data_IF_516178225566
#
_entry.id   IF_516178225566
#
_cell.length_a   1.000
_cell.length_b   1.000
_cell.length_c   1.000
_cell.angle_alpha   90.00
_cell.angle_beta   90.00
_cell.angle_gamma   90.00
#
_symmetry.space_group_name_H-M   'P 1'
#
loop_
_entity.id
_entity.type
_entity.pdbx_description
1 polymer ?
#
# COMPACT_ATOMS: atom_id res chain seq x y z
N UNK A 1 8.28 46.00 6.58
CA UNK A 1 8.58 45.77 5.82
C UNK A 1 7.48 46.60 4.76
N UNK A 2 7.14 47.53 4.77
CA UNK A 2 5.90 48.51 4.14
C UNK A 2 6.50 48.96 3.05
N UNK A 3 5.85 48.98 1.95
CA UNK A 3 5.24 49.61 0.15
C UNK A 3 5.25 48.30 -0.70
N UNK A 4 4.15 48.05 -1.66
CA UNK A 4 3.51 49.24 -2.22
C UNK A 4 2.34 48.06 -2.74
N UNK A 5 1.19 48.61 -3.00
CA UNK A 5 0.86 49.21 -3.89
C UNK A 5 -0.90 49.82 -3.52
N UNK A 6 -1.12 50.92 -3.53
CA UNK A 6 -2.11 51.47 -3.40
C UNK A 6 -2.65 52.70 -5.15
N UNK A 7 -3.55 52.48 -5.52
CA UNK A 7 -3.60 53.19 -6.98
C UNK A 7 -4.97 53.55 -7.13
N UNK A 8 -5.14 54.61 -5.93
CA UNK A 8 -6.33 55.52 -5.82
C UNK A 8 -6.64 56.06 -7.21
N UNK A 9 -7.97 55.82 -7.51
CA UNK A 9 -8.25 56.88 -8.92
C UNK A 9 -8.66 57.91 -8.28
N UNK A 10 -8.81 58.73 -7.98
CA UNK A 10 -9.69 60.14 -7.88
C UNK A 10 -10.99 60.27 -8.61
N UNK A 11 -12.05 60.41 -7.72
CA UNK A 11 -13.80 60.67 -8.27
C UNK A 11 -13.57 62.26 -8.77
N UNK A 12 -13.43 62.64 -10.00
CA UNK A 12 -13.39 63.90 -10.21
C UNK A 12 -15.17 64.42 -10.36
N UNK A 13 -15.22 65.32 -9.42
CA UNK A 13 -16.61 65.64 -8.99
C UNK A 13 -17.01 67.09 -9.89
N UNK A 14 -17.29 66.76 -11.38
CA UNK A 14 -17.93 67.63 -12.16
C UNK A 14 -19.46 68.02 -12.74
N UNK A 15 -19.38 68.69 -11.64
CA UNK A 15 -21.03 69.06 -11.54
C UNK A 15 -20.96 69.88 -13.03
N UNK A 16 -21.80 69.38 -14.22
CA UNK A 16 -22.03 69.97 -15.58
C UNK A 16 -23.07 70.93 -14.98
N UNK A 17 -22.18 72.24 -15.54
CA UNK A 17 -23.45 73.75 -15.62
C UNK A 17 -24.16 73.46 -16.89
N UNK A 18 -25.15 73.90 -17.16
CA UNK A 18 -26.11 74.10 -18.50
C UNK A 18 -26.00 75.12 -19.00
N UNK A 19 -25.36 75.92 -20.18
CA UNK A 19 -25.83 77.16 -21.21
C UNK A 19 -26.87 77.03 -21.56
N UNK A 20 -27.57 78.13 -21.34
CA UNK A 20 -28.92 79.00 -22.63
C UNK A 20 -28.99 78.55 -23.75
N UNK A 21 -30.11 78.43 -24.40
CA UNK A 21 -30.38 77.93 -25.95
C UNK A 21 -30.02 80.19 -26.75
N UNK A 22 -28.54 79.91 -27.76
CA UNK A 22 -28.78 81.34 -28.55
C UNK A 22 -29.25 80.96 -29.50
N UNK A 23 -30.23 82.26 -29.70
CA UNK A 23 -31.14 82.67 -30.86
C UNK A 23 -30.49 82.15 -32.30
N UNK A 24 -30.78 81.76 -33.42
CA UNK A 24 -31.35 81.53 -35.01
C UNK A 24 -30.52 83.41 -35.90
N UNK A 25 -29.85 82.65 -36.39
CA UNK A 25 -29.91 83.58 -37.79
C UNK A 25 -28.71 82.80 -38.98
N UNK A 26 -29.59 82.81 -39.70
CA UNK A 26 -28.91 83.13 -41.04
C UNK A 26 -27.98 82.58 -42.00
N UNK A 27 -28.30 80.94 -43.14
CA UNK A 27 -27.63 80.71 -44.16
C UNK A 27 -26.44 80.67 -44.75
N UNK A 28 -26.34 78.98 -44.87
CA UNK A 28 -26.11 78.64 -46.75
C UNK A 28 -25.92 76.91 -46.20
N UNK A 29 -26.76 76.57 -47.38
CA UNK A 29 -26.47 74.91 -47.33
C UNK A 29 -25.03 74.19 -47.97
N UNK A 30 -24.49 73.50 -47.53
CA UNK A 30 -24.33 72.20 -47.73
C UNK A 30 -23.36 71.48 -46.48
N UNK A 31 -24.11 70.33 -45.62
CA UNK A 31 -23.37 69.29 -45.17
C UNK A 31 -23.39 70.09 -43.61
N UNK A 32 -24.12 69.79 -42.88
CA UNK A 32 -24.03 69.63 -41.22
C UNK A 32 -24.38 68.48 -41.36
N UNK A 33 -23.61 67.67 -41.38
CA UNK A 33 -23.93 66.15 -40.69
C UNK A 33 -24.96 66.13 -38.90
N UNK A 34 -26.12 66.57 -39.03
CA UNK A 34 -26.71 66.37 -37.63
C UNK A 34 -26.36 65.14 -36.96
N UNK A 35 -25.54 65.24 -35.85
CA UNK A 35 -25.13 64.63 -34.86
C UNK A 35 -26.53 64.92 -34.32
N UNK A 36 -27.60 63.89 -34.40
CA UNK A 36 -28.60 63.81 -33.29
C UNK A 36 -27.87 62.46 -32.00
N UNK A 37 -28.48 63.53 -31.17
CA UNK A 37 -28.01 62.62 -30.02
C UNK A 37 -29.05 61.28 -29.77
N UNK A 38 -29.02 60.06 -29.82
CA UNK A 38 -29.33 58.85 -30.02
C UNK A 38 -30.55 59.16 -28.56
N UNK A 39 -32.18 59.01 -29.21
CA UNK A 39 -32.93 59.18 -27.98
C UNK A 39 -32.91 58.58 -26.95
N UNK A 40 -32.62 59.16 -25.73
CA UNK A 40 -32.45 58.66 -24.74
C UNK A 40 -33.08 57.76 -24.16
N UNK A 41 -34.32 57.18 -24.40
CA UNK A 41 -34.66 55.65 -24.37
C UNK A 41 -34.14 54.91 -25.00
N UNK A 42 -33.74 54.76 -26.45
CA UNK A 42 -33.06 53.87 -26.94
C UNK A 42 -31.58 53.15 -26.06
N UNK A 43 -31.10 54.26 -25.38
CA UNK A 43 -29.62 54.08 -24.93
C UNK A 43 -30.32 53.10 -23.31
N UNK A 44 -31.18 53.83 -22.67
CA UNK A 44 -32.04 53.00 -21.94
C UNK A 44 -32.81 51.63 -22.23
N UNK A 45 -33.34 51.66 -23.35
CA UNK A 45 -33.95 50.09 -23.68
C UNK A 45 -32.42 49.63 -23.99
N UNK A 46 -31.47 49.62 -24.77
CA UNK A 46 -29.70 48.73 -24.38
C UNK A 46 -29.30 48.59 -23.66
N UNK A 47 -29.40 49.29 -22.18
CA UNK A 47 -28.97 49.06 -21.05
C UNK A 47 -29.64 47.83 -20.29
N UNK A 48 -30.93 48.12 -20.08
CA UNK A 48 -31.79 47.53 -19.95
C UNK A 48 -31.51 45.95 -20.53
N UNK A 49 -31.43 45.92 -21.56
CA UNK A 49 -30.89 44.72 -22.86
C UNK A 49 -30.22 43.84 -22.48
N UNK A 50 -28.79 44.57 -21.96
CA UNK A 50 -27.38 44.06 -21.42
C UNK A 50 -27.85 43.81 -20.41
N UNK A 51 -28.56 44.26 -19.49
CA UNK A 51 -28.64 43.74 -18.15
C UNK A 51 -29.22 42.30 -18.51
N UNK A 52 -30.76 41.94 -18.66
CA UNK A 52 -31.04 40.74 -18.94
C UNK A 52 -30.02 39.94 -19.40
N UNK A 53 -29.35 40.53 -20.23
CA UNK A 53 -28.41 39.31 -20.70
C UNK A 53 -27.62 38.91 -20.10
N UNK A 54 -26.80 39.72 -19.01
CA UNK A 54 -25.95 39.37 -18.22
C UNK A 54 -26.59 38.67 -17.14
N UNK A 55 -27.51 38.86 -16.31
CA UNK A 55 -28.59 37.92 -15.44
C UNK A 55 -28.75 36.52 -15.76
N UNK A 56 -29.10 36.89 -17.11
CA UNK A 56 -28.92 34.98 -18.08
C UNK A 56 -27.84 34.25 -18.04
N UNK A 57 -27.04 34.93 -18.48
CA UNK A 57 -25.56 34.42 -18.44
C UNK A 57 -24.97 33.71 -17.15
N UNK A 58 -25.77 34.95 -15.93
CA UNK A 58 -25.44 34.31 -14.57
C UNK A 58 -26.10 33.29 -14.34
N UNK A 59 -26.91 33.22 -14.52
CA UNK A 59 -28.26 32.13 -14.33
C UNK A 59 -27.66 30.74 -14.77
N UNK A 60 -27.48 30.62 -16.04
CA UNK A 60 -26.90 29.19 -16.84
C UNK A 60 -25.58 29.12 -16.14
N UNK A 61 -24.70 30.02 -15.85
CA UNK A 61 -23.66 29.54 -15.16
C UNK A 61 -23.44 28.49 -13.97
N UNK A 62 -24.86 29.21 -12.61
CA UNK A 62 -25.22 28.68 -11.69
C UNK A 62 -25.75 27.42 -12.32
N UNK A 63 -26.41 26.90 -12.90
CA UNK A 63 -27.22 25.82 -13.19
C UNK A 63 -26.51 24.98 -13.40
N UNK A 64 -25.58 25.22 -14.43
CA UNK A 64 -24.18 24.40 -14.51
C UNK A 64 -23.21 23.79 -13.72
N UNK A 65 -23.02 24.97 -12.51
CA UNK A 65 -22.41 24.72 -10.92
C UNK A 65 -22.91 23.79 -10.64
N UNK A 66 -24.09 23.62 -10.27
CA UNK A 66 -25.10 22.74 -9.62
C UNK A 66 -24.74 21.52 -9.95
N UNK A 67 -25.06 21.17 -11.33
CA UNK A 67 -24.61 19.89 -12.26
C UNK A 67 -23.28 19.61 -11.60
N UNK A 68 -22.71 20.45 -11.88
CA UNK A 68 -21.23 19.95 -11.50
C UNK A 68 -21.12 19.31 -10.10
N UNK A 69 -21.72 20.13 -9.15
CA UNK A 69 -21.81 19.77 -7.56
C UNK A 69 -21.75 18.27 -7.33
N UNK A 70 -23.17 17.80 -8.33
CA UNK A 70 -24.27 16.90 -7.49
C UNK A 70 -22.89 15.79 -8.45
N UNK A 71 -22.35 15.73 -9.61
CA UNK A 71 -21.43 14.96 -10.19
C UNK A 71 -20.35 14.71 -9.13
N UNK A 72 -19.79 15.59 -8.18
CA UNK A 72 -18.80 15.62 -7.35
C UNK A 72 -18.88 14.74 -6.23
N UNK A 73 -20.25 15.05 -5.45
CA UNK A 73 -21.00 14.71 -4.85
C UNK A 73 -21.54 13.23 -5.19
N UNK A 74 -21.39 12.10 -5.89
CA UNK A 74 -21.13 10.94 -6.69
C UNK A 74 -19.87 10.45 -6.47
N UNK A 75 -19.26 11.31 -7.12
CA UNK A 75 -17.96 10.85 -6.75
C UNK A 75 -16.80 10.94 -5.48
N UNK A 76 -17.37 11.31 -4.39
CA UNK A 76 -17.54 11.26 -3.11
C UNK A 76 -18.12 10.34 -2.36
N UNK A 77 -19.26 9.65 -2.31
CA UNK A 77 -19.61 8.46 -2.40
C UNK A 77 -19.44 7.39 -2.85
N UNK A 78 -18.60 7.14 -3.92
CA UNK A 78 -17.97 6.45 -5.03
C UNK A 78 -16.44 6.09 -4.35
N UNK A 79 -15.92 6.93 -4.11
CA UNK A 79 -14.63 7.43 -2.96
C UNK A 79 -14.44 6.81 -1.62
N UNK A 80 -15.60 6.91 -1.05
CA UNK A 80 -16.06 6.33 0.39
C UNK A 80 -16.34 4.91 0.45
N UNK A 81 -17.12 4.53 -0.37
CA UNK A 81 -17.38 3.25 -0.93
C UNK A 81 -16.05 2.26 -0.82
N UNK A 82 -15.35 3.08 -2.03
CA UNK A 82 -14.16 2.35 -2.19
C UNK A 82 -12.89 2.13 -1.09
N UNK A 83 -13.04 3.40 -0.46
CA UNK A 83 -12.32 3.40 0.59
C UNK A 83 -12.55 2.07 1.87
N UNK A 84 -13.74 1.66 2.35
CA UNK A 84 -14.12 0.98 2.78
C UNK A 84 -14.12 -0.28 2.66
N UNK A 85 -14.27 -0.89 0.82
CA UNK A 85 -13.24 -1.87 0.68
C UNK A 85 -11.76 -2.34 0.79
N UNK A 86 -11.17 -0.95 0.88
CA UNK A 86 -9.79 -1.10 0.81
C UNK A 86 -9.31 -1.09 2.28
N UNK A 87 -9.96 -0.76 3.01
CA UNK A 87 -9.99 -0.93 4.77
C UNK A 87 -10.26 -2.55 5.28
N UNK A 88 -11.29 -2.98 4.31
CA UNK A 88 -11.96 -4.31 4.96
C UNK A 88 -10.97 -5.41 4.47
N UNK A 89 -10.45 -5.21 2.82
CA UNK A 89 -9.48 -5.89 2.46
C UNK A 89 -7.90 -5.65 3.11
N UNK A 90 -7.40 -4.62 3.41
CA UNK A 90 -6.24 -4.31 4.43
C UNK A 90 -6.41 -5.39 5.88
N UNK A 91 -7.76 -5.03 6.42
CA UNK A 91 -7.92 -6.13 7.46
C UNK A 91 -7.70 -7.39 7.52
N UNK A 92 -8.20 -7.84 6.57
CA UNK A 92 -7.75 -9.45 5.65
C UNK A 92 -6.36 -9.45 5.83
N UNK A 93 -6.17 -8.78 5.03
CA UNK A 93 -4.45 -8.69 4.97
C UNK A 93 -3.33 -8.82 6.16
N UNK A 94 -3.84 -8.04 7.17
CA UNK A 94 -3.41 -8.21 8.86
C UNK A 94 -3.70 -9.73 9.06
N UNK A 95 -4.99 -9.87 9.13
CA UNK A 95 -4.97 -11.46 9.75
C UNK A 95 -4.17 -12.60 8.87
N UNK A 96 -4.17 -12.51 8.04
CA UNK A 96 -3.12 -13.45 7.24
C UNK A 96 -1.68 -13.26 7.24
N UNK A 97 -1.05 -12.17 7.76
CA UNK A 97 0.27 -12.06 7.43
C UNK A 97 0.41 -12.40 9.35
N UNK A 98 -0.64 -12.33 10.41
CA UNK A 98 -0.72 -12.26 11.66
C UNK A 98 -0.30 -14.13 11.40
N UNK A 99 -0.99 -15.06 10.94
CA UNK A 99 -1.01 -16.06 10.77
C UNK A 99 0.22 -16.59 10.17
N UNK A 100 0.66 -16.07 8.82
CA UNK A 100 1.91 -16.27 8.03
C UNK A 100 3.09 -16.16 9.68
N UNK A 101 3.17 -15.30 10.43
CA UNK A 101 4.06 -15.12 11.63
C UNK A 101 3.74 -16.09 12.70
N UNK A 102 2.98 -16.63 12.72
CA UNK A 102 2.33 -17.80 13.78
C UNK A 102 2.81 -19.14 12.85
N UNK A 103 2.43 -19.51 11.57
CA UNK A 103 3.17 -20.77 11.40
C UNK A 103 4.95 -20.58 11.06
N UNK A 104 5.23 -19.59 10.60
CA UNK A 104 6.66 -19.77 10.97
C UNK A 104 7.53 -19.74 11.71
N UNK A 105 6.56 -19.35 12.77
CA UNK A 105 7.46 -19.87 14.55
C UNK A 105 7.07 -20.71 14.79
N UNK A 106 5.89 -21.82 14.29
CA UNK A 106 6.05 -23.41 14.16
C UNK A 106 6.72 -24.18 13.86
N UNK A 107 6.70 -23.56 12.64
CA UNK A 107 8.05 -24.02 11.50
C UNK A 107 9.51 -23.91 12.27
N UNK A 108 9.81 -23.06 13.10
CA UNK A 108 10.94 -22.67 14.08
C UNK A 108 11.13 -23.47 14.55
N UNK A 109 10.13 -23.98 16.01
CA UNK A 109 10.04 -25.24 16.81
C UNK A 109 10.58 -26.38 15.95
N UNK A 110 9.25 -26.98 15.09
CA UNK A 110 10.24 -27.67 14.63
C UNK A 110 11.07 -28.05 14.18
N UNK A 111 11.82 -27.04 13.61
CA UNK A 111 12.98 -27.41 13.17
C UNK A 111 14.15 -28.10 14.14
N UNK A 112 13.69 -27.06 15.46
CA UNK A 112 14.30 -27.30 16.58
C UNK A 112 14.03 -28.37 17.33
N UNK A 113 13.41 -29.02 17.34
CA UNK A 113 13.07 -30.51 17.46
C UNK A 113 13.52 -31.24 16.72
N UNK A 114 13.58 -31.39 14.99
CA UNK A 114 14.39 -32.31 14.43
C UNK A 114 16.07 -32.23 14.57
N UNK A 115 16.72 -30.63 14.75
CA UNK A 115 17.82 -30.69 15.07
C UNK A 115 18.43 -31.56 16.74
N UNK A 116 17.12 -31.59 17.53
CA UNK A 116 17.71 -32.35 18.49
C UNK A 116 17.64 -33.70 18.64
N UNK A 117 16.50 -34.25 17.56
CA UNK A 117 16.29 -35.50 17.34
C UNK A 117 17.53 -36.17 15.99
N UNK A 118 18.24 -35.22 15.35
CA UNK A 118 19.38 -35.73 14.70
C UNK A 118 20.83 -35.62 15.54
N UNK A 119 20.74 -34.71 16.52
CA UNK A 119 21.90 -34.96 17.51
C UNK A 119 22.01 -36.56 18.32
N UNK A 120 21.08 -36.62 18.69
CA UNK A 120 20.76 -38.16 19.72
C UNK A 120 20.97 -38.67 18.55
N UNK A 121 20.05 -38.97 17.21
CA UNK A 121 21.01 -40.03 16.29
C UNK A 121 22.42 -40.02 15.70
N UNK A 122 22.80 -38.99 15.59
CA UNK A 122 24.41 -39.02 15.90
C UNK A 122 25.39 -39.52 17.12
N UNK A 123 25.02 -39.45 18.68
CA UNK A 123 25.06 -40.10 19.19
C UNK A 123 25.23 -41.68 19.59
N UNK A 124 23.77 -42.03 18.99
CA UNK A 124 23.55 -43.67 18.56
C UNK A 124 25.08 -43.79 17.66
N UNK A 125 24.83 -43.80 16.57
CA UNK A 125 25.52 -44.06 15.26
C UNK A 125 26.96 -43.86 16.15
N UNK A 126 28.00 -43.11 16.97
CA UNK A 126 28.78 -42.94 17.39
C UNK A 126 28.95 -44.27 18.04
N UNK A 127 27.99 -44.64 18.88
CA UNK A 127 27.99 -45.71 20.16
C UNK A 127 27.63 -47.23 18.85
N UNK A 128 27.19 -47.22 17.99
CA UNK A 128 27.16 -47.98 17.02
C UNK A 128 28.82 -48.40 16.49
N UNK A 129 29.55 -47.29 15.89
CA UNK A 129 30.60 -47.69 15.45
C UNK A 129 31.56 -48.06 16.17
N UNK A 130 31.33 -47.30 17.89
CA UNK A 130 32.01 -48.07 18.90
C UNK A 130 31.99 -49.23 19.22
N UNK A 131 30.49 -50.33 19.09
CA UNK A 131 30.66 -51.32 19.61
C UNK A 131 31.36 -52.14 18.40
N UNK A 132 31.06 -51.62 16.76
CA UNK A 132 31.08 -52.53 15.44
C UNK A 132 33.24 -52.43 15.98
N UNK A 133 33.85 -51.93 16.13
CA UNK A 133 35.60 -51.69 16.49
C UNK A 133 35.77 -52.59 17.63
N UNK A 134 34.87 -52.67 18.45
CA UNK A 134 35.19 -53.38 19.69
C UNK A 134 35.00 -55.00 18.96
N UNK A 135 34.06 -55.27 18.55
CA UNK A 135 33.84 -56.61 17.92
C UNK A 135 34.27 -57.01 16.81
N UNK A 136 34.92 -56.15 16.58
CA UNK A 136 36.04 -55.97 15.20
C UNK A 136 37.66 -56.62 16.16
N UNK A 137 37.82 -56.11 17.20
CA UNK A 137 38.88 -56.34 17.86
C UNK A 137 38.53 -57.86 18.72
N UNK A 138 37.93 -57.86 18.98
CA UNK A 138 37.08 -59.16 19.65
C UNK A 138 37.35 -60.99 18.69
N UNK A 139 37.19 -60.19 17.38
CA UNK A 139 36.93 -61.07 16.21
C UNK A 139 38.38 -61.65 15.45
N UNK A 140 39.46 -60.74 15.66
CA UNK A 140 40.86 -60.65 15.32
C UNK A 140 41.24 -61.26 16.24
N UNK A 141 41.48 -60.84 17.56
CA UNK A 141 41.87 -61.73 18.76
C UNK A 141 41.32 -63.07 18.64
N UNK A 142 39.99 -63.67 18.62
CA UNK A 142 39.73 -65.26 18.59
C UNK A 142 40.40 -65.89 17.45
N UNK A 143 40.37 -64.91 16.23
CA UNK A 143 40.87 -65.60 14.68
C UNK A 143 42.78 -65.62 14.87
N UNK A 144 43.26 -65.03 15.98
CA UNK A 144 44.95 -65.57 15.97
C UNK A 144 44.78 -66.55 17.33
N UNK A 145 43.49 -66.54 18.26
CA UNK A 145 43.75 -67.79 19.16
C UNK A 145 43.13 -69.28 18.40
N UNK A 146 42.27 -68.92 17.38
CA UNK A 146 41.80 -70.36 16.58
C UNK A 146 42.82 -70.85 15.97
N UNK A 147 44.05 -69.85 15.16
CA UNK A 147 45.33 -70.10 14.58
C UNK A 147 46.39 -71.13 15.73
N UNK A 148 46.23 -70.85 17.06
CA UNK A 148 47.01 -71.08 17.93
C UNK A 148 46.77 -72.44 18.26
N UNK A 149 45.66 -72.87 18.46
CA UNK A 149 45.00 -74.53 18.63
C UNK A 149 45.06 -75.41 17.50
N UNK A 150 45.92 -75.04 16.18
CA UNK A 150 45.95 -75.72 15.30
C UNK A 150 44.31 -75.97 14.42
N UNK A 151 44.76 -77.59 14.53
CA UNK A 151 43.20 -78.21 13.54
C UNK A 151 41.80 -78.24 14.66
N UNK A 152 42.06 -78.65 15.82
CA UNK A 152 40.82 -78.08 16.74
C UNK A 152 40.24 -76.77 16.53
N UNK A 153 41.00 -75.82 16.04
CA UNK A 153 40.87 -74.30 15.73
C UNK A 153 40.03 -73.46 14.62
N UNK A 154 40.00 -74.61 13.60
CA UNK A 154 39.33 -74.55 12.14
C UNK A 154 38.06 -73.81 12.00
N UNK A 155 37.14 -74.22 12.94
CA UNK A 155 36.31 -73.75 12.62
C UNK A 155 35.57 -72.65 13.73
N UNK A 156 36.32 -72.17 14.77
CA UNK A 156 36.49 -71.13 15.02
C UNK A 156 37.00 -69.86 14.17
N UNK A 157 38.00 -70.11 13.42
CA UNK A 157 38.60 -69.31 12.39
C UNK A 157 37.89 -68.95 11.79
N UNK A 158 36.50 -69.61 11.19
CA UNK A 158 35.83 -69.14 10.52
C UNK A 158 34.69 -68.45 10.67
N UNK A 159 34.43 -68.88 11.82
CA UNK A 159 33.20 -68.07 12.80
C UNK A 159 34.31 -66.69 12.83
N UNK A 160 35.24 -66.54 13.54
CA UNK A 160 35.93 -65.39 13.24
C UNK A 160 36.39 -64.28 12.65
N UNK A 161 36.38 -64.87 11.43
CA UNK A 161 36.21 -64.07 9.92
C UNK A 161 35.02 -63.64 9.93
N UNK A 162 33.70 -64.22 9.65
CA UNK A 162 32.70 -63.85 9.54
C UNK A 162 31.92 -62.48 10.57
N UNK A 163 32.54 -62.80 11.82
CA UNK A 163 32.35 -62.09 12.58
C UNK A 163 33.02 -60.56 12.71
N UNK A 164 34.22 -60.80 11.93
CA UNK A 164 34.98 -59.63 11.41
C UNK A 164 34.72 -58.92 10.32
N UNK A 165 33.54 -59.72 9.22
CA UNK A 165 33.32 -59.03 8.12
C UNK A 165 32.06 -58.10 8.31
N UNK A 166 31.62 -58.99 9.04
CA UNK A 166 30.11 -58.33 9.57
C UNK A 166 30.22 -56.80 10.43
N UNK A 167 31.46 -56.79 11.39
CA UNK A 167 31.57 -55.43 11.99
C UNK A 167 32.52 -54.30 10.89
N UNK A 168 33.11 -54.86 10.05
CA UNK A 168 33.38 -53.86 8.53
C UNK A 168 32.21 -53.23 8.01
N UNK A 169 30.92 -54.23 8.01
CA UNK A 169 30.07 -53.84 7.16
C UNK A 169 29.30 -53.10 7.92
N UNK A 170 28.66 -53.43 9.46
CA UNK A 170 28.17 -52.43 10.29
C UNK A 170 28.69 -50.78 10.35
N UNK A 171 30.18 -50.70 10.69
CA UNK A 171 31.19 -49.54 10.62
C UNK A 171 30.31 -48.75 8.97
N UNK A 172 30.94 -49.43 7.70
CA UNK A 172 30.24 -48.63 6.92
C UNK A 172 28.79 -48.38 6.60
N UNK A 173 27.76 -49.06 6.99
CA UNK A 173 25.92 -48.83 6.86
C UNK A 173 26.45 -47.38 7.95
N UNK A 174 27.31 -47.78 9.31
CA UNK A 174 27.09 -46.42 10.37
C UNK A 174 27.50 -45.18 9.60
N UNK A 175 28.35 -45.64 8.83
CA UNK A 175 28.90 -44.12 8.41
C UNK A 175 27.93 -43.71 7.18
N UNK A 176 27.57 -44.23 6.53
CA UNK A 176 26.67 -43.69 5.52
C UNK A 176 25.14 -42.94 6.12
N UNK A 177 25.09 -44.03 7.43
CA UNK A 177 23.56 -43.08 8.07
C UNK A 177 24.21 -41.62 8.87
N UNK A 178 25.42 -41.72 8.96
CA UNK A 178 26.07 -40.56 9.82
C UNK A 178 25.81 -38.94 8.48
N UNK A 179 26.46 -39.37 7.49
CA UNK A 179 26.94 -38.82 6.24
C UNK A 179 24.91 -38.10 5.77
N UNK A 180 24.40 -39.07 5.88
CA UNK A 180 22.60 -38.72 5.73
C UNK A 180 22.36 -37.83 6.18
N UNK A 181 22.78 -38.19 8.02
CA UNK A 181 21.95 -37.45 9.43
C UNK A 181 22.86 -36.23 9.32
N UNK A 182 24.19 -36.09 8.35
CA UNK A 182 24.81 -34.59 8.34
C UNK A 182 24.16 -33.63 7.52
N UNK A 183 23.65 -34.43 5.95
CA UNK A 183 23.14 -33.78 5.13
C UNK A 183 21.43 -33.13 5.79
N UNK A 184 20.53 -33.80 6.44
CA UNK A 184 19.69 -33.39 7.03
C UNK A 184 19.64 -32.82 7.56
N UNK A 185 20.73 -32.06 8.84
CA UNK A 185 21.16 -31.46 9.56
C UNK A 185 21.38 -29.58 8.71
N UNK A 186 22.52 -30.30 7.73
CA UNK A 186 22.55 -28.63 7.17
C UNK A 186 21.38 -28.06 6.44
N UNK A 187 20.33 -28.74 5.87
CA UNK A 187 19.42 -28.40 5.15
C UNK A 187 18.28 -28.01 6.27
N UNK A 188 18.32 -28.29 7.50
CA UNK A 188 17.48 -28.18 8.67
C UNK A 188 17.94 -26.74 9.36
N UNK A 189 19.52 -26.35 8.88
CA UNK A 189 19.68 -25.09 9.30
C UNK A 189 19.58 -23.91 8.25
N UNK A 190 19.93 -24.36 7.18
CA UNK A 190 19.33 -23.49 5.74
C UNK A 190 17.36 -22.98 6.28
N UNK A 191 17.13 -23.87 6.32
CA UNK A 191 15.48 -23.46 6.53
C UNK A 191 15.33 -22.67 7.96
N UNK A 192 15.79 -22.48 8.78
CA UNK A 192 16.48 -22.32 10.02
C UNK A 192 16.60 -20.56 9.38
N UNK A 193 17.71 -20.30 8.71
CA UNK A 193 18.21 -19.13 8.53
C UNK A 193 17.08 -18.57 7.30
N UNK A 194 16.47 -18.99 6.82
CA UNK A 194 15.10 -18.41 5.76
C UNK A 194 13.95 -18.11 6.53
N UNK A 195 13.66 -18.75 7.96
CA UNK A 195 12.52 -18.34 8.91
C UNK A 195 12.94 -16.82 9.42
N UNK A 196 14.18 -17.01 9.68
CA UNK A 196 14.91 -15.67 10.48
C UNK A 196 15.12 -14.51 9.98
N UNK A 197 15.22 -14.79 8.33
CA UNK A 197 14.97 -13.95 7.23
C UNK A 197 13.58 -13.59 6.73
N UNK A 198 12.33 -14.62 7.33
CA UNK A 198 11.05 -14.03 7.17
C UNK A 198 10.52 -13.09 7.45
N UNK A 199 11.04 -12.79 9.37
CA UNK A 199 10.52 -12.20 10.20
C UNK A 199 10.21 -11.20 9.94
N UNK A 200 11.75 -10.15 9.39
CA UNK A 200 11.80 -8.64 9.20
C UNK A 200 10.78 -8.53 8.12
N UNK A 201 10.65 -9.17 7.65
CA UNK A 201 10.02 -8.64 6.31
C UNK A 201 8.09 -9.20 6.28
N UNK A 202 7.73 -9.81 7.35
CA UNK A 202 6.85 -9.63 7.97
C UNK A 202 6.31 -8.14 9.05
N UNK A 203 7.41 -8.11 9.67
CA UNK A 203 7.35 -6.80 10.68
C UNK A 203 7.50 -5.57 9.61
N UNK A 204 7.54 -5.59 8.38
CA UNK A 204 7.81 -4.86 7.30
C UNK A 204 6.52 -4.43 6.97
N UNK A 205 5.74 -5.78 6.56
CA UNK A 205 4.18 -5.62 5.76
C UNK A 205 3.48 -5.18 6.69
N UNK A 206 3.66 -5.47 7.95
CA UNK A 206 2.62 -4.94 9.24
C UNK A 206 2.76 -3.61 9.30
N UNK A 207 3.59 -3.17 8.99
CA UNK A 207 4.11 -1.44 9.33
C UNK A 207 3.30 -0.64 7.89
N UNK A 208 4.11 -0.95 6.95
CA UNK A 208 3.39 -0.96 5.66
C UNK A 208 1.25 -0.65 5.94
N UNK A 209 1.03 -1.76 5.61
CA UNK A 209 -0.53 -2.10 6.24
C UNK A 209 -1.34 -1.03 7.34
N UNK A 210 -0.14 -0.56 8.42
CA UNK A 210 -0.63 0.00 9.37
C UNK A 210 -0.59 1.91 8.29
N UNK A 211 0.57 1.83 7.73
CA UNK A 211 0.75 3.48 7.11
C UNK A 211 -0.67 3.60 6.60
N UNK A 212 -0.92 2.62 5.63
CA UNK A 212 -1.96 2.40 4.50
C UNK A 212 -2.91 2.81 5.32
N UNK A 213 -3.67 2.23 5.96
CA UNK A 213 -5.06 1.94 7.58
C UNK A 213 -5.14 3.70 7.71
N UNK A 214 -4.41 4.42 8.07
CA UNK A 214 -3.52 5.98 8.53
C UNK A 214 -4.30 6.49 7.09
N UNK A 215 -3.55 6.35 5.81
CA UNK A 215 -3.68 7.09 4.94
C UNK A 215 -4.70 7.28 4.89
N UNK A 216 -5.86 5.63 4.75
CA UNK A 216 -7.15 5.75 3.94
C UNK A 216 -7.99 6.54 5.20
N UNK A 217 -7.58 6.63 6.66
CA UNK A 217 -8.40 7.51 8.24
C UNK A 217 -8.58 9.05 7.06
N UNK A 218 -7.41 9.43 6.56
CA UNK A 218 -6.99 10.89 6.59
C UNK A 218 -7.88 11.18 5.27
N UNK A 219 -7.97 10.21 4.27
CA UNK A 219 -8.90 10.07 2.68
C UNK A 219 -10.23 10.36 3.30
N UNK A 220 -10.63 9.64 4.03
CA UNK A 220 -12.12 9.46 4.46
C UNK A 220 -12.76 10.92 5.45
N UNK A 221 -12.13 11.23 6.30
CA UNK A 221 -11.81 12.80 7.14
C UNK A 221 -12.07 14.17 6.21
N UNK A 222 -10.82 13.57 4.91
CA UNK A 222 -11.03 15.00 4.26
C UNK A 222 -12.49 14.60 3.09
N UNK A 223 -12.97 13.94 2.54
CA UNK A 223 -14.10 13.01 1.79
C UNK A 223 -15.42 13.90 2.76
N UNK A 224 -15.52 13.41 4.14
CA UNK A 224 -16.51 13.91 5.34
C UNK A 224 -16.36 15.62 5.18
N UNK A 225 -15.29 16.49 5.42
CA UNK A 225 -14.74 17.87 4.83
C UNK A 225 -15.84 18.32 3.75
N UNK A 226 -15.38 17.69 2.46
CA UNK A 226 -15.95 17.75 1.46
C UNK A 226 -17.45 17.77 1.04
N UNK A 227 -17.93 16.78 1.20
CA UNK A 227 -19.32 16.55 2.01
C UNK A 227 -20.35 18.02 2.17
N UNK A 228 -19.60 18.01 3.31
CA UNK A 228 -20.34 19.42 4.46
C UNK A 228 -19.81 20.47 2.83
N UNK A 229 -18.85 21.19 2.64
CA UNK A 229 -18.49 22.33 1.39
C UNK A 229 -19.50 22.15 0.72
N UNK A 230 -19.48 21.11 -0.23
CA UNK A 230 -20.56 20.97 -0.83
C UNK A 230 -22.13 21.26 -0.57
N UNK A 231 -22.78 20.43 0.43
CA UNK A 231 -23.92 20.86 0.92
C UNK A 231 -23.91 22.18 1.28
N UNK A 232 -22.87 23.07 2.05
CA UNK A 232 -22.90 24.64 2.13
C UNK A 232 -22.98 25.31 0.60
N UNK A 233 -22.33 25.03 -0.20
CA UNK A 233 -22.66 25.51 -1.80
C UNK A 233 -23.73 25.44 -2.77
N UNK A 234 -24.63 23.75 -2.76
CA UNK A 234 -25.69 23.35 -2.75
C UNK A 234 -26.85 24.47 -2.39
N UNK A 235 -26.46 25.20 -1.12
CA UNK A 235 -28.13 25.89 0.00
C UNK A 235 -27.58 27.08 -0.68
N UNK A 236 -26.21 27.69 -1.08
CA UNK A 236 -26.36 28.81 -1.38
C UNK A 236 -26.45 29.33 -2.90
N UNK A 237 -26.21 28.45 -3.90
CA UNK A 237 -26.52 27.76 -5.02
C UNK A 237 -27.91 28.39 -5.08
N UNK A 238 -28.83 27.51 -4.42
CA UNK A 238 -30.62 27.36 -4.60
C UNK A 238 -30.60 28.97 -4.40
N UNK A 239 -30.31 29.28 -3.16
CA UNK A 239 -30.87 30.98 -2.69
C UNK A 239 -30.71 31.68 -3.77
N UNK A 240 -29.29 31.72 -4.63
CA UNK A 240 -28.82 32.34 -5.78
C UNK A 240 -29.97 32.09 -7.52
N UNK A 241 -30.24 30.91 -7.39
CA UNK A 241 -31.11 30.97 -8.09
C UNK A 241 -32.32 31.39 -8.28
N UNK A 242 -33.14 31.39 -6.94
CA UNK A 242 -34.30 31.60 -6.48
C UNK A 242 -34.27 33.42 -6.30
N UNK A 243 -33.49 34.00 -6.08
CA UNK A 243 -32.85 35.67 -6.22
C UNK A 243 -33.15 36.06 -7.52
N UNK A 244 -32.36 35.29 -8.78
CA UNK A 244 -32.13 35.60 -10.16
C UNK A 244 -33.31 35.57 -10.91
N UNK A 245 -34.28 34.50 -10.61
CA UNK A 245 -35.77 34.51 -10.95
C UNK A 245 -36.49 35.40 -10.57
N UNK A 246 -36.36 36.16 -9.26
CA UNK A 246 -37.02 37.06 -8.84
C UNK A 246 -36.70 38.66 -9.07
N UNK A 247 -35.83 38.55 -9.69
CA UNK A 247 -35.17 40.36 -10.18
C UNK A 247 -35.43 40.49 -11.94
#
# INVERSE_FOLDING_TARGET
>A
MFKKVLGLRHWNNNVVKIPPPAAESGANASDVVVDTPEPYERILCQKILMGISTIDIIRNAIIKSCEQLNIEKERINELNEQNDKARSSLKSLVEFITEIGTTSSDIGCRMGDLNTSLTQINACIKEIQKIANQTNLIAINSAIEAARVGDAGRGFSVISKEVKNLSEDVKHSSKSVSTLTSVIKDNTARVSEVLDNQQPVIDNITTNINQIVESIGIVIDKSLSMKSVMQYISTVQFLNIVKVDHV
#
